data_IF_344164747762
#
_entry.id   IF_344164747762
#
_cell.length_a   1.000
_cell.length_b   1.000
_cell.length_c   1.000
_cell.angle_alpha   90.00
_cell.angle_beta   90.00
_cell.angle_gamma   90.00
#
_symmetry.space_group_name_H-M   'P 1'
#
loop_
_entity.id
_entity.type
_entity.pdbx_description
1 polymer ?
#
# COMPACT_ATOMS: atom_id res chain seq x y z
N UNK A 1 11.92 -1.78 22.50
CA UNK A 1 12.86 -2.16 20.80
C UNK A 1 12.39 -1.91 20.28
N UNK A 2 11.46 -1.16 19.45
CA UNK A 2 10.42 -1.03 18.30
C UNK A 2 11.77 -2.13 17.39
N UNK A 3 11.35 -2.63 16.58
CA UNK A 3 11.60 -3.76 15.41
C UNK A 3 11.58 -3.21 14.29
N UNK A 4 12.86 -2.64 13.36
CA UNK A 4 12.73 -2.02 12.73
C UNK A 4 13.62 -2.99 11.57
N UNK A 5 12.92 -3.70 10.44
CA UNK A 5 13.32 -4.86 9.40
C UNK A 5 13.64 -3.82 8.11
N UNK A 6 14.73 -3.72 7.36
CA UNK A 6 14.95 -2.98 6.03
C UNK A 6 14.76 -4.04 5.17
N UNK A 7 13.97 -4.38 4.27
CA UNK A 7 14.16 -5.13 2.87
C UNK A 7 14.80 -4.75 1.52
N UNK A 8 16.01 -4.38 1.18
CA UNK A 8 16.37 -3.62 -0.17
C UNK A 8 15.97 -4.30 -0.98
N UNK A 9 15.53 -3.50 -2.12
CA UNK A 9 15.28 -3.75 -3.42
C UNK A 9 16.29 -2.83 -4.57
N UNK A 10 16.92 -1.99 -3.98
CA UNK A 10 18.23 -1.65 -4.80
C UNK A 10 18.98 -0.62 -4.12
N UNK A 11 20.44 -0.42 -4.47
CA UNK A 11 21.27 0.92 -3.77
C UNK A 11 20.34 1.72 -2.66
N UNK A 12 19.39 2.15 -3.70
CA UNK A 12 18.59 3.46 -3.05
C UNK A 12 17.01 3.10 -2.45
N UNK A 13 16.26 1.86 -3.08
CA UNK A 13 15.16 1.66 -2.45
C UNK A 13 15.19 0.34 -1.78
N UNK A 14 13.94 0.48 -0.42
CA UNK A 14 13.99 -0.32 0.23
C UNK A 14 12.53 -0.23 0.75
N UNK A 15 12.19 -1.19 1.27
CA UNK A 15 11.29 -1.40 1.95
C UNK A 15 11.08 -1.54 3.54
N UNK A 16 10.69 -0.70 4.38
CA UNK A 16 10.70 -0.94 6.02
C UNK A 16 9.42 -0.90 6.23
N UNK A 17 9.83 -2.65 7.53
CA UNK A 17 8.12 -3.25 8.21
C UNK A 17 8.64 -1.92 9.63
N UNK A 18 7.72 -1.24 10.05
CA UNK A 18 8.55 -0.84 11.65
C UNK A 18 7.50 -1.47 12.19
N UNK A 19 7.61 -2.53 13.33
CA UNK A 19 6.91 -2.71 14.19
C UNK A 19 7.00 -2.48 15.52
N UNK A 20 6.10 -1.56 16.52
CA UNK A 20 6.80 -1.44 17.80
C UNK A 20 6.83 -2.40 18.97
N UNK A 21 7.67 -3.25 18.19
CA UNK A 21 7.58 -4.49 19.74
C UNK A 21 8.66 -3.70 20.61
N UNK A 22 7.65 -3.23 21.90
CA UNK A 22 8.49 -3.11 23.51
C UNK A 22 9.04 -4.65 23.54
N UNK A 23 10.23 -4.53 23.50
CA UNK A 23 10.37 -5.70 24.65
C UNK A 23 10.12 -5.21 26.18
N UNK A 24 9.55 -3.96 26.50
CA UNK A 24 9.13 -3.76 28.26
C UNK A 24 7.67 -4.30 28.18
N UNK A 25 7.32 -5.51 27.46
CA UNK A 25 6.57 -6.20 28.56
C UNK A 25 6.63 -7.81 27.65
N UNK A 26 7.43 -8.22 27.75
CA UNK A 26 7.87 -9.83 27.69
C UNK A 26 7.72 -10.22 26.23
N UNK A 27 8.17 -9.55 25.46
CA UNK A 27 8.68 -9.94 23.85
C UNK A 27 6.86 -10.32 22.82
N UNK A 28 6.00 -9.61 23.40
CA UNK A 28 4.83 -9.56 22.56
C UNK A 28 4.54 -8.71 21.88
N UNK A 29 3.69 -9.49 20.92
CA UNK A 29 3.17 -8.30 19.61
C UNK A 29 1.64 -8.28 20.34
N UNK A 30 0.70 -7.18 20.10
CA UNK A 30 -0.55 -7.46 20.37
C UNK A 30 -1.40 -7.44 19.10
N UNK A 31 -2.03 -7.93 19.31
CA UNK A 31 -2.50 -7.74 17.67
C UNK A 31 -3.20 -6.21 17.05
N UNK A 32 -3.37 -4.99 18.57
CA UNK A 32 -3.85 -3.92 18.26
C UNK A 32 -2.98 -3.02 18.04
N UNK A 33 -1.59 -3.21 17.97
CA UNK A 33 -0.31 -2.69 18.18
C UNK A 33 -0.18 -1.66 17.07
N UNK A 34 0.39 -0.46 16.69
CA UNK A 34 0.19 0.04 15.42
C UNK A 34 1.58 -0.82 14.24
N UNK A 35 1.17 -0.58 13.42
CA UNK A 35 2.04 -1.08 12.56
C UNK A 35 2.30 0.12 11.25
N UNK A 36 3.01 0.35 11.11
CA UNK A 36 4.21 1.18 10.05
C UNK A 36 4.83 0.36 8.95
N UNK A 37 4.44 1.08 7.85
CA UNK A 37 5.21 0.35 6.38
C UNK A 37 5.41 1.28 5.87
N UNK A 38 6.87 0.96 5.01
CA UNK A 38 7.40 2.37 4.84
C UNK A 38 8.00 2.11 3.59
N UNK A 39 8.26 3.08 2.41
CA UNK A 39 9.28 2.73 1.42
C UNK A 39 10.10 4.01 1.01
N UNK A 40 11.28 4.08 1.19
CA UNK A 40 12.43 4.65 0.79
C UNK A 40 13.27 4.82 -0.46
N UNK A 41 13.45 6.09 -1.18
CA UNK A 41 13.91 6.04 -2.21
C UNK A 41 14.70 7.29 -2.30
N UNK A 42 15.94 6.94 -2.29
CA UNK A 42 16.95 8.43 -1.67
C UNK A 42 16.67 8.89 -0.85
N UNK A 43 16.41 10.19 -0.98
CA UNK A 43 15.75 11.21 0.36
C UNK A 43 14.48 11.13 0.25
N UNK A 44 13.71 10.13 -0.47
CA UNK A 44 11.97 10.45 -0.18
C UNK A 44 11.25 9.28 0.72
N UNK A 45 10.81 9.57 1.46
CA UNK A 45 9.79 8.67 2.34
C UNK A 45 8.16 8.67 2.21
N UNK A 46 7.70 7.42 1.93
CA UNK A 46 6.48 7.28 1.70
C UNK A 46 5.86 6.50 2.72
N UNK A 47 5.15 6.87 3.65
CA UNK A 47 4.21 6.25 4.35
C UNK A 47 3.45 5.29 3.81
N UNK A 48 3.42 4.17 3.46
CA UNK A 48 2.59 3.09 2.58
C UNK A 48 1.47 2.67 3.58
N UNK A 49 1.39 2.22 4.84
CA UNK A 49 0.62 1.58 5.94
C UNK A 49 0.58 2.05 7.19
N UNK A 50 -0.31 2.24 7.74
CA UNK A 50 -0.27 2.96 9.11
C UNK A 50 -1.44 2.40 10.01
N UNK A 51 -1.94 0.98 10.42
CA UNK A 51 -2.76 0.84 11.07
C UNK A 51 -2.46 -0.58 11.90
N UNK A 52 -3.62 -1.38 12.35
CA UNK A 52 -2.88 -2.73 13.54
C UNK A 52 -2.08 -3.82 12.82
N UNK A 53 -1.64 -4.05 13.38
CA UNK A 53 -0.14 -5.56 13.85
C UNK A 53 -1.78 -6.74 12.50
N UNK A 54 -2.53 -6.73 13.53
CA UNK A 54 -3.06 -8.17 12.78
C UNK A 54 -3.97 -7.72 11.36
N UNK A 55 -4.53 -6.49 11.01
CA UNK A 55 -5.08 -5.97 9.55
C UNK A 55 -3.30 -5.66 9.01
N UNK A 56 -2.58 -5.33 9.25
CA UNK A 56 -1.82 -5.56 7.74
C UNK A 56 -0.96 -7.04 7.57
N UNK A 57 -0.73 -7.45 8.89
CA UNK A 57 -0.57 -8.96 8.64
C UNK A 57 -1.56 -10.05 7.72
N UNK A 58 -2.81 -9.99 7.92
CA UNK A 58 -3.59 -10.58 7.21
C UNK A 58 -3.54 -10.05 5.61
N UNK A 59 -2.91 -9.15 5.40
CA UNK A 59 -3.37 -8.00 4.10
C UNK A 59 -1.89 -8.50 3.36
N UNK A 60 -0.96 -8.76 3.53
CA UNK A 60 0.60 -8.58 3.40
C UNK A 60 0.85 -10.06 2.99
N UNK A 61 -0.11 -11.26 4.47
CA UNK A 61 0.40 -12.63 3.91
C UNK A 61 -0.64 -12.92 2.81
N UNK A 62 -1.85 -12.72 2.87
CA UNK A 62 -2.87 -12.82 1.63
C UNK A 62 -2.41 -12.25 0.12
N UNK A 63 -1.83 -11.50 0.00
CA UNK A 63 -1.71 -10.68 -1.52
C UNK A 63 -0.06 -10.83 -1.50
N UNK A 64 1.11 -11.44 -1.11
CA UNK A 64 2.37 -11.39 -1.30
C UNK A 64 2.37 -13.01 -1.82
N UNK A 65 1.39 -13.91 -0.73
CA UNK A 65 1.63 -15.05 -1.35
C UNK A 65 0.48 -15.53 -2.53
N UNK A 66 -0.24 -14.73 -2.97
CA UNK A 66 -1.08 -14.53 -4.77
C UNK A 66 0.08 -14.09 -5.45
N UNK A 67 0.55 -12.78 -5.25
CA UNK A 67 1.75 -12.43 -6.05
C UNK A 67 3.07 -13.75 -5.82
N UNK A 68 3.17 -13.43 -5.19
CA UNK A 68 4.26 -15.11 -5.21
C UNK A 68 3.70 -16.58 -6.68
N UNK A 69 2.28 -16.63 -6.07
CA UNK A 69 2.24 -18.09 -7.27
C UNK A 69 1.67 -17.38 -8.37
N UNK A 70 2.06 -16.44 -8.95
CA UNK A 70 1.21 -15.29 -10.17
C UNK A 70 0.16 -15.44 -10.60
N UNK A 71 -0.89 -15.03 -9.45
CA UNK A 71 -2.06 -14.91 -9.74
C UNK A 71 -2.86 -13.89 -9.44
N UNK A 72 -2.05 -12.51 -9.35
CA UNK A 72 -2.58 -11.35 -9.26
C UNK A 72 -2.17 -10.72 -10.87
N UNK A 73 -2.50 -10.99 -11.88
CA UNK A 73 -2.27 -10.84 -13.16
C UNK A 73 -2.85 -9.31 -13.44
N UNK A 74 -2.34 -8.53 -13.84
CA UNK A 74 -2.89 -7.37 -14.07
C UNK A 74 -3.71 -7.97 -15.76
N UNK A 75 -4.61 -6.82 -15.92
CA UNK A 75 -5.02 -6.92 -17.05
C UNK A 75 -5.12 -5.35 -17.79
N UNK A 76 -4.11 -4.85 -18.70
CA UNK A 76 -3.82 -3.90 -19.23
C UNK A 76 -4.54 -2.76 -19.86
N UNK A 77 -5.71 -3.91 -20.54
CA UNK A 77 -6.80 -3.57 -21.08
C UNK A 77 -8.00 -2.65 -19.88
N UNK A 78 -7.60 -2.96 -18.95
CA UNK A 78 -8.61 -2.48 -17.80
C UNK A 78 -7.97 -0.89 -17.54
N UNK A 79 -6.38 -1.70 -16.71
CA UNK A 79 -5.46 -0.38 -16.10
C UNK A 79 -4.48 0.13 -17.30
N UNK A 80 -5.15 0.87 -18.00
CA UNK A 80 -4.20 1.59 -19.22
C UNK A 80 -3.16 2.52 -18.28
N UNK A 81 -3.68 2.84 -17.41
CA UNK A 81 -2.69 4.06 -16.75
C UNK A 81 -2.63 3.80 -15.47
N UNK A 82 -2.35 2.51 -15.10
CA UNK A 82 -2.01 1.68 -13.63
C UNK A 82 -3.65 1.76 -12.80
N UNK A 83 -3.46 0.60 -11.63
CA UNK A 83 -4.40 0.47 -11.01
C UNK A 83 -5.18 1.54 -9.82
N UNK A 84 -3.92 2.83 -9.01
CA UNK A 84 -4.34 3.54 -8.72
C UNK A 84 -5.00 5.11 -9.44
N UNK A 85 -4.67 5.06 -10.97
CA UNK A 85 -5.72 5.46 -11.69
C UNK A 85 -7.11 5.29 -11.49
N UNK A 86 -7.56 3.70 -12.53
CA UNK A 86 -8.87 3.62 -12.07
C UNK A 86 -9.39 3.49 -10.60
N UNK A 87 -8.70 2.93 -9.88
CA UNK A 87 -9.27 3.15 -8.66
C UNK A 87 -9.79 5.08 -7.89
N UNK A 88 -8.79 5.92 -8.42
CA UNK A 88 -9.25 7.27 -8.40
C UNK A 88 -10.21 7.67 -9.26
N UNK A 89 -10.78 7.34 -10.26
CA UNK A 89 -12.08 7.23 -11.27
C UNK A 89 -13.20 6.89 -10.56
N UNK A 90 -12.61 5.25 -9.98
CA UNK A 90 -13.77 4.46 -9.15
C UNK A 90 -14.58 5.35 -8.17
N UNK A 91 -13.59 5.52 -7.08
CA UNK A 91 -13.43 6.42 -5.16
C UNK A 91 -14.36 7.32 -5.67
N UNK A 92 -14.07 8.76 -6.81
CA UNK A 92 -14.37 9.69 -7.00
C UNK A 92 -15.97 10.17 -7.49
N UNK A 93 -16.36 8.91 -8.61
CA UNK A 93 -17.72 8.68 -8.77
C UNK A 93 -18.22 7.93 -7.69
N UNK A 94 -18.24 7.19 -6.80
CA UNK A 94 -18.54 6.63 -5.42
C UNK A 94 -19.01 8.01 -4.95
N UNK A 95 -18.01 8.91 -4.47
CA UNK A 95 -18.65 10.16 -3.55
C UNK A 95 -19.10 10.91 -4.05
N UNK A 96 -19.62 11.17 -5.61
CA UNK A 96 -20.06 11.76 -5.72
C UNK A 96 -22.05 10.89 -6.28
N UNK A 97 -21.73 9.65 -5.87
CA UNK A 97 -23.01 9.42 -5.47
C UNK A 97 -23.43 8.24 -6.91
N UNK A 98 -22.31 7.81 -7.85
CA UNK A 98 -22.70 7.18 -9.15
C UNK A 98 -22.61 5.67 -8.55
N UNK A 99 -24.27 4.91 -8.48
CA UNK A 99 -24.16 4.02 -7.79
C UNK A 99 -23.70 2.48 -8.40
N UNK A 100 -23.53 2.58 -9.67
CA UNK A 100 -23.31 1.06 -11.07
C UNK A 100 -21.77 0.72 -11.20
N UNK A 101 -20.72 0.99 -10.15
CA UNK A 101 -19.14 1.11 -10.48
C UNK A 101 -18.45 -0.36 -10.00
N UNK A 102 -18.48 -1.28 -10.36
CA UNK A 102 -17.50 -2.28 -9.72
C UNK A 102 -15.90 -2.00 -9.54
N UNK A 103 -15.67 -2.06 -8.24
CA UNK A 103 -14.34 -2.12 -7.83
C UNK A 103 -13.21 -2.82 -8.00
N UNK A 104 -12.82 -2.90 -9.70
CA UNK A 104 -11.92 -3.99 -9.95
C UNK A 104 -10.49 -3.93 -9.93
N UNK A 105 -10.64 -2.87 -8.86
CA UNK A 105 -9.08 -2.56 -8.04
C UNK A 105 -9.00 -3.61 -6.95
N UNK A 106 -10.01 -3.62 -6.14
CA UNK A 106 -10.06 -4.27 -4.36
C UNK A 106 -9.02 -5.86 -4.89
N UNK A 107 -9.02 -6.60 -5.59
CA UNK A 107 -7.85 -7.29 -5.65
C UNK A 107 -6.57 -7.08 -5.74
N UNK A 108 -6.06 -6.14 -6.04
CA UNK A 108 -4.95 -5.97 -5.71
C UNK A 108 -4.61 -4.74 -4.54
N UNK A 109 -5.71 -4.60 -3.61
CA UNK A 109 -5.09 -3.47 -2.66
C UNK A 109 -4.51 -3.52 -2.09
N UNK A 110 -3.60 -3.00 -1.77
CA UNK A 110 -2.26 -3.41 -0.75
C UNK A 110 -2.62 -2.44 0.44
N UNK A 111 -2.59 -0.87 0.41
CA UNK A 111 -3.08 0.25 1.83
C UNK A 111 -3.35 1.23 0.93
N UNK A 112 -4.05 1.69 2.00
CA UNK A 112 -4.58 3.37 2.11
C UNK A 112 -4.22 3.86 2.83
N UNK A 113 -3.72 5.21 2.86
CA UNK A 113 -3.25 5.67 3.70
C UNK A 113 -4.45 6.67 4.03
N UNK A 114 -4.15 7.41 5.46
CA UNK A 114 -5.12 8.61 5.25
C UNK A 114 -5.36 9.52 4.73
N UNK A 115 -6.44 9.93 4.49
CA UNK A 115 -6.90 11.22 3.30
C UNK A 115 -6.11 12.59 3.33
N UNK A 116 -5.07 12.56 4.19
CA UNK A 116 -4.31 13.94 4.55
C UNK A 116 -2.77 13.39 3.70
N UNK A 117 -2.84 12.16 3.84
CA UNK A 117 -1.29 11.43 2.74
C UNK A 117 -1.62 11.14 1.57
N UNK A 118 -2.78 10.96 1.19
CA UNK A 118 -3.93 10.78 -0.47
C UNK A 118 -2.81 9.64 -0.70
N UNK A 119 -2.76 8.29 -0.56
CA UNK A 119 -1.94 7.38 -1.15
C UNK A 119 -2.09 6.11 -0.95
N UNK A 120 -2.49 5.68 -2.50
CA UNK A 120 -2.96 4.33 -2.05
C UNK A 120 -1.45 3.53 -2.50
N UNK A 121 -1.58 2.23 -2.42
CA UNK A 121 -0.78 1.21 -2.74
C UNK A 121 -0.94 -0.20 -3.58
N UNK A 122 -0.85 -0.44 -4.49
CA UNK A 122 -1.21 -1.64 -4.76
C UNK A 122 -0.33 -2.83 -5.21
N UNK A 123 -0.33 -4.11 -5.27
CA UNK A 123 0.26 -5.32 -5.60
C UNK A 123 -0.34 -5.86 -6.42
N UNK A 124 0.68 -6.95 -7.74
CA UNK A 124 0.33 -7.24 -8.89
C UNK A 124 1.18 -8.14 -9.25
N UNK A 125 1.19 -8.44 -10.79
CA UNK A 125 1.98 -9.65 -11.48
C UNK A 125 1.80 -8.94 -12.94
N UNK A 126 3.29 -8.24 -13.59
CA UNK A 126 3.08 -8.42 -14.98
C UNK A 126 4.18 -9.30 -15.22
N UNK A 127 3.40 -10.02 -16.33
CA UNK A 127 4.27 -11.35 -16.83
C UNK A 127 4.31 -12.63 -15.50
N UNK A 128 5.56 -12.75 -15.23
CA UNK A 128 6.29 -13.48 -14.48
C UNK A 128 6.98 -12.36 -12.99
N UNK A 129 6.68 -10.98 -13.33
CA UNK A 129 7.43 -10.19 -12.43
C UNK A 129 6.13 -9.72 -11.54
N UNK A 130 6.79 -9.12 -10.06
CA UNK A 130 5.73 -8.69 -9.39
C UNK A 130 6.00 -7.13 -9.05
N UNK A 131 4.92 -6.20 -8.72
CA UNK A 131 4.85 -5.07 -8.94
C UNK A 131 4.39 -4.86 -7.47
N UNK A 132 4.38 -3.60 -7.15
CA UNK A 132 4.21 -2.57 -5.98
C UNK A 132 4.40 -1.23 -6.81
N UNK A 133 3.12 -0.86 -6.80
CA UNK A 133 2.42 0.60 -7.49
C UNK A 133 1.68 1.77 -6.61
N UNK A 134 2.88 2.35 -6.01
CA UNK A 134 2.45 3.33 -5.20
C UNK A 134 1.74 5.09 -6.23
N UNK A 135 0.40 5.03 -5.57
CA UNK A 135 -0.47 6.01 -6.13
C UNK A 135 -1.00 7.35 -5.69
N UNK A 136 -1.37 8.07 -6.24
CA UNK A 136 -1.89 9.73 -5.46
C UNK A 136 -3.26 9.07 -5.93
N UNK A 137 -4.06 9.71 -4.47
CA UNK A 137 -5.50 9.59 -4.18
C UNK A 137 -5.78 11.22 -4.79
N UNK A 138 -7.37 11.07 -4.91
CA UNK A 138 -7.36 12.77 -4.47
C UNK A 138 -8.51 12.65 -3.64
N UNK A 139 -7.57 14.05 -2.70
CA UNK A 139 -7.96 14.09 -1.42
C UNK A 139 -9.34 14.85 -1.00
N UNK A 140 -9.79 15.45 -2.48
CA UNK A 140 -10.71 16.53 -1.96
C UNK A 140 -12.48 15.54 -2.09
N UNK A 141 -12.45 14.29 -2.49
CA UNK A 141 -13.33 13.78 -2.25
C UNK A 141 -14.69 13.60 -0.72
N UNK A 142 -13.55 14.06 0.24
CA UNK A 142 -13.56 13.37 1.30
C UNK A 142 -13.42 14.81 2.54
N UNK A 143 -12.68 15.77 1.80
CA UNK A 143 -11.89 16.51 2.60
C UNK A 143 -12.48 18.10 2.18
N UNK A 144 -12.84 18.93 3.29
CA UNK A 144 -12.63 20.49 2.63
C UNK A 144 -11.59 20.45 2.66
N UNK A 145 -11.16 22.22 1.82
CA UNK A 145 -10.06 22.67 1.92
C UNK A 145 -10.18 23.63 2.75
N UNK A 146 -9.13 23.75 4.09
CA UNK A 146 -8.62 24.33 5.08
C UNK A 146 -7.91 25.80 4.66
N UNK A 147 -8.17 26.81 5.15
CA UNK A 147 -7.90 27.91 5.19
C UNK A 147 -6.24 28.14 5.00
N UNK A 148 -5.66 28.55 3.02
CA UNK A 148 -4.38 28.34 2.85
C UNK A 148 -3.90 27.35 2.00
N UNK A 149 -5.04 26.13 1.99
CA UNK A 149 -4.89 25.23 1.03
C UNK A 149 -5.02 25.50 -0.05
N UNK A 150 -4.26 24.95 -1.34
CA UNK A 150 -4.45 25.11 -2.67
C UNK A 150 -5.33 23.93 -3.36
N UNK A 151 -6.79 23.88 -3.26
CA UNK A 151 -7.68 23.42 -3.77
C UNK A 151 -7.47 22.74 -5.50
N UNK A 152 -7.46 22.26 -5.67
CA UNK A 152 -7.79 21.48 -6.70
C UNK A 152 -9.17 20.68 -7.94
N UNK A 153 -9.63 20.83 -8.86
CA UNK A 153 -10.43 20.12 -9.16
C UNK A 153 -10.28 18.84 -9.91
N UNK A 154 -10.93 17.63 -9.43
CA UNK A 154 -11.15 16.06 -10.08
C UNK A 154 -10.61 16.35 -11.26
N UNK A 155 -10.61 16.78 -12.59
CA UNK A 155 -10.49 17.20 -14.04
C UNK A 155 -9.26 17.43 -13.92
N UNK A 156 -8.61 18.64 -13.06
CA UNK A 156 -7.02 19.12 -13.12
C UNK A 156 -6.22 17.80 -12.78
N UNK A 157 -6.59 17.35 -11.29
CA UNK A 157 -5.80 16.56 -10.59
C UNK A 157 -5.70 15.14 -11.91
N UNK A 158 -7.00 14.55 -12.09
CA UNK A 158 -6.75 13.56 -13.25
C UNK A 158 -6.07 13.69 -14.57
N UNK A 159 -6.19 14.87 -15.04
CA UNK A 159 -5.02 15.29 -15.83
C UNK A 159 -3.48 15.45 -15.95
N UNK A 160 -3.20 15.78 -14.62
CA UNK A 160 -2.05 15.37 -14.25
C UNK A 160 -1.73 13.58 -13.88
N UNK A 161 -2.43 13.71 -13.51
CA UNK A 161 -1.87 12.04 -12.87
C UNK A 161 -0.82 11.21 -13.18
N UNK A 162 -0.23 11.20 -12.36
CA UNK A 162 1.39 10.15 -12.39
C UNK A 162 0.93 9.36 -11.08
N UNK A 163 1.71 8.03 -11.05
CA UNK A 163 1.92 7.24 -10.41
C UNK A 163 3.15 7.53 -10.04
N UNK A 164 3.09 7.85 -8.61
CA UNK A 164 4.39 8.00 -7.89
C UNK A 164 5.61 7.25 -7.78
N UNK A 165 5.26 5.64 -8.00
CA UNK A 165 6.23 4.71 -8.08
C UNK A 165 5.98 3.17 -8.62
N UNK A 166 6.50 3.07 -9.32
CA UNK A 166 6.11 1.75 -9.65
C UNK A 166 7.40 0.60 -9.83
N UNK A 167 7.83 -0.36 -8.59
CA UNK A 167 8.39 -1.03 -7.89
C UNK A 167 8.78 -2.36 -8.37
N UNK A 168 9.23 -3.15 -9.65
CA UNK A 168 9.63 -4.59 -9.43
C UNK A 168 10.60 -4.81 -7.49
N UNK A 169 9.82 -5.87 -7.35
CA UNK A 169 9.61 -6.73 -6.48
C UNK A 169 10.22 -7.98 -6.53
N UNK A 170 11.50 -8.40 -6.66
CA UNK A 170 12.57 -10.16 -6.68
C UNK A 170 11.65 -10.93 -5.82
N UNK A 171 11.34 -12.02 -6.20
CA UNK A 171 10.43 -13.13 -5.91
C UNK A 171 11.27 -13.33 -4.51
N UNK A 172 12.40 -13.52 -4.14
CA UNK A 172 12.93 -13.68 -2.85
C UNK A 172 12.87 -12.37 -1.89
N UNK A 173 12.56 -11.44 -2.08
CA UNK A 173 12.40 -10.39 -0.90
C UNK A 173 11.08 -10.36 -0.57
N UNK A 174 10.16 -10.91 -1.59
CA UNK A 174 8.65 -11.14 -1.33
C UNK A 174 8.53 -12.89 -0.07
N UNK A 175 9.56 -13.57 -0.57
CA UNK A 175 9.32 -14.45 0.34
C UNK A 175 10.09 -14.48 1.48
N UNK A 176 11.04 -13.28 1.46
CA UNK A 176 12.14 -13.03 3.18
C UNK A 176 10.73 -12.06 3.96
N UNK A 177 9.95 -11.13 3.17
CA UNK A 177 9.16 -10.32 4.22
C UNK A 177 7.91 -11.24 4.88
N UNK A 178 7.30 -12.37 3.42
CA UNK A 178 6.49 -13.70 3.83
C UNK A 178 6.63 -14.63 5.25
N UNK A 179 8.12 -15.22 5.23
CA UNK A 179 8.79 -15.42 6.31
C UNK A 179 8.59 -14.81 7.12
N UNK A 180 9.46 -13.83 7.52
CA UNK A 180 8.85 -12.96 8.83
C UNK A 180 7.94 -12.74 9.54
N UNK A 181 6.96 -12.05 8.01
CA UNK A 181 5.68 -11.79 8.71
C UNK A 181 4.70 -13.06 9.44
N UNK A 182 5.18 -14.23 9.03
CA UNK A 182 4.49 -15.64 9.58
C UNK A 182 4.97 -16.18 11.04
N UNK A 183 6.69 -15.78 10.66
CA UNK A 183 7.93 -15.79 12.34
C UNK A 183 6.95 -14.83 13.48
N UNK A 184 6.30 -13.74 13.04
CA UNK A 184 5.95 -12.68 13.91
C UNK A 184 4.39 -13.13 14.33
N UNK A 185 3.87 -13.70 13.30
CA UNK A 185 2.47 -13.65 13.44
C UNK A 185 1.83 -14.86 14.75
N UNK A 186 2.87 -16.02 14.81
CA UNK A 186 3.32 -17.16 15.92
C UNK A 186 3.03 -16.09 17.18
N UNK A 187 3.46 -15.32 17.36
CA UNK A 187 3.78 -14.49 18.40
C UNK A 187 2.64 -12.95 18.74
N UNK A 188 1.56 -12.97 18.09
CA UNK A 188 0.56 -12.21 18.52
C UNK A 188 -0.27 -12.62 19.36
N UNK A 189 -0.97 -11.72 20.10
CA UNK A 189 -1.53 -12.00 21.36
C UNK A 189 -2.91 -11.23 21.10
N UNK A 190 -3.96 -11.43 21.42
CA UNK A 190 -5.08 -11.07 21.01
C UNK A 190 -5.70 -10.66 22.55
#
# INVERSE_FOLDING_TARGET
MQMKKKYPLSLTKQIIIDIPFDEIENGKVYAYDELIIKYINGEDEYILFKDFVVTGFNLIESLFQKALANSLKIDHSKFPKGIGYEWVVISHAIAEEEIELEDITSPYRLWTTPSYLARSTWIYNDGEKSYIEISPEYRWDYNDPEEGECFESFDSFVERYDCLENIEIDKEILEEILNEIEEVAKKIYY
#
